data_IF_837078016986
#
_entry.id   IF_837078016986
#
_cell.length_a   1.000
_cell.length_b   1.000
_cell.length_c   1.000
_cell.angle_alpha   90.00
_cell.angle_beta   90.00
_cell.angle_gamma   90.00
#
_symmetry.space_group_name_H-M   'P 1'
#
loop_
_entity.id
_entity.type
_entity.pdbx_description
1 polymer ?
#
# COMPACT_ATOMS: atom_id res chain seq x y z
N UNK A 1 22.37 -6.53 14.32
CA UNK A 1 22.96 -6.08 12.74
C UNK A 1 21.55 -5.54 12.01
N UNK A 2 22.23 -4.44 11.09
CA UNK A 2 21.31 -3.66 10.92
C UNK A 2 20.89 -4.18 9.36
N UNK A 3 19.53 -4.43 9.32
CA UNK A 3 18.88 -5.06 8.14
C UNK A 3 19.17 -4.50 6.84
N UNK A 4 19.51 -5.11 5.84
CA UNK A 4 19.96 -4.55 3.92
C UNK A 4 18.63 -3.55 4.12
N UNK A 5 19.08 -2.24 3.90
CA UNK A 5 18.12 -0.89 3.48
C UNK A 5 18.72 -1.59 1.76
N UNK A 6 17.03 -2.54 1.20
CA UNK A 6 17.10 -2.50 0.00
C UNK A 6 16.52 -1.33 -0.43
N UNK A 7 16.86 -1.04 -1.84
CA UNK A 7 16.45 0.39 -2.38
C UNK A 7 16.00 -0.31 -3.40
N UNK A 8 14.90 -0.64 -3.77
CA UNK A 8 13.19 -0.46 -4.38
C UNK A 8 12.22 0.37 -4.10
N UNK A 9 11.90 1.02 -5.60
CA UNK A 9 10.47 1.49 -5.90
C UNK A 9 9.36 0.33 -5.59
N UNK A 10 7.86 0.62 -5.35
CA UNK A 10 6.89 -0.14 -5.53
C UNK A 10 5.71 0.89 -5.39
N UNK A 11 4.83 0.27 -6.55
CA UNK A 11 3.83 1.63 -6.66
C UNK A 11 2.22 1.02 -6.47
N UNK A 12 1.28 1.34 -5.96
CA UNK A 12 0.11 0.42 -5.69
C UNK A 12 -0.79 1.62 -6.34
N UNK A 13 -1.38 0.91 -7.67
CA UNK A 13 -1.88 1.57 -8.72
C UNK A 13 -3.12 1.64 -8.02
N UNK A 14 -3.90 1.30 -7.41
CA UNK A 14 -5.14 1.62 -6.72
C UNK A 14 -5.26 3.16 -5.85
N UNK A 15 -4.02 3.28 -5.30
CA UNK A 15 -3.78 4.77 -5.15
C UNK A 15 -4.27 5.80 -6.29
N UNK A 16 -3.51 5.80 -7.24
CA UNK A 16 -3.72 6.42 -8.59
C UNK A 16 -5.11 6.61 -8.84
N UNK A 17 -6.18 5.57 -8.83
CA UNK A 17 -7.24 5.12 -8.98
C UNK A 17 -8.33 5.56 -8.27
N UNK A 18 -7.62 5.34 -6.59
CA UNK A 18 -8.63 6.19 -5.81
C UNK A 18 -8.30 7.75 -6.16
N UNK A 19 -7.42 8.37 -5.88
CA UNK A 19 -7.22 10.14 -5.86
C UNK A 19 -7.85 10.68 -7.79
N UNK A 20 -8.17 9.98 -8.37
CA UNK A 20 -8.38 10.45 -9.90
C UNK A 20 -10.33 9.73 -9.42
N UNK A 21 -10.99 9.11 -9.16
CA UNK A 21 -12.37 8.69 -8.12
C UNK A 21 -12.68 10.27 -8.00
N UNK A 22 -11.82 10.51 -6.29
CA UNK A 22 -11.86 11.35 -5.89
C UNK A 22 -12.04 12.67 -6.15
N UNK A 23 -11.53 12.83 -7.27
CA UNK A 23 -11.16 14.25 -8.08
C UNK A 23 -12.26 14.60 -8.71
N UNK A 24 -12.36 13.27 -9.69
CA UNK A 24 -13.84 13.64 -10.15
C UNK A 24 -15.34 13.60 -9.51
N UNK A 25 -15.38 13.13 -8.30
CA UNK A 25 -16.38 13.55 -7.52
C UNK A 25 -16.35 15.00 -6.79
N UNK A 26 -15.58 15.45 -6.80
CA UNK A 26 -15.10 17.01 -6.25
C UNK A 26 -15.62 18.09 -7.11
N UNK A 27 -15.67 17.03 -8.62
CA UNK A 27 -16.05 18.22 -9.65
C UNK A 27 -17.64 18.10 -9.93
N UNK A 28 -17.59 16.63 -10.08
CA UNK A 28 -19.10 16.46 -9.96
C UNK A 28 -20.68 16.84 -8.91
N UNK A 29 -20.04 16.53 -8.18
CA UNK A 29 -21.03 16.86 -6.83
C UNK A 29 -20.36 18.03 -5.77
N UNK A 30 -20.47 19.06 -5.64
CA UNK A 30 -20.66 20.24 -4.82
C UNK A 30 -20.53 19.84 -3.09
N UNK A 31 -21.68 18.52 -2.90
CA UNK A 31 -21.94 18.55 -1.69
C UNK A 31 -20.83 17.66 -1.03
N UNK A 32 -19.09 17.09 -2.09
CA UNK A 32 -18.25 16.31 -2.02
C UNK A 32 -17.43 17.41 -1.69
N UNK A 33 -17.39 18.09 -0.99
CA UNK A 33 -16.35 19.16 -0.48
C UNK A 33 -15.39 18.77 0.97
N UNK A 34 -14.02 18.53 0.47
CA UNK A 34 -13.57 17.81 1.47
C UNK A 34 -11.93 18.71 1.60
N UNK A 35 -10.85 19.34 2.16
CA UNK A 35 -9.79 19.27 1.93
C UNK A 35 -8.96 18.77 2.37
N UNK A 36 -7.52 19.19 1.78
CA UNK A 36 -6.62 17.94 1.25
C UNK A 36 -6.27 16.66 2.34
N UNK A 37 -6.24 17.44 3.50
CA UNK A 37 -6.25 16.28 4.85
C UNK A 37 -7.35 15.47 5.00
N UNK A 38 -8.64 15.61 4.73
CA UNK A 38 -9.51 14.86 4.62
C UNK A 38 -9.90 14.05 3.79
N UNK A 39 -9.15 14.24 2.06
CA UNK A 39 -8.81 13.79 1.57
C UNK A 39 -7.95 12.36 1.77
N UNK A 40 -6.54 12.67 2.07
CA UNK A 40 -5.95 11.53 2.90
C UNK A 40 -6.06 10.80 3.43
N UNK A 41 -7.25 11.37 4.64
CA UNK A 41 -7.83 10.47 5.32
C UNK A 41 -9.43 9.44 4.73
N UNK A 42 -9.92 9.96 3.63
CA UNK A 42 -10.52 9.08 2.94
C UNK A 42 -9.70 8.07 1.77
N UNK A 43 -8.58 8.20 1.72
CA UNK A 43 -7.72 7.42 0.92
C UNK A 43 -7.61 6.59 1.60
N UNK A 44 -6.89 6.71 2.80
CA UNK A 44 -6.39 5.84 4.00
C UNK A 44 -7.90 4.66 4.06
N UNK A 45 -8.97 5.26 4.63
CA UNK A 45 -10.30 4.58 4.58
C UNK A 45 -10.64 3.22 3.46
N UNK A 46 -10.33 4.07 1.83
CA UNK A 46 -10.54 3.23 1.09
C UNK A 46 -9.28 2.45 0.55
N UNK A 47 -8.14 2.85 0.96
CA UNK A 47 -7.04 1.85 0.52
C UNK A 47 -6.91 0.49 1.19
N UNK A 48 -7.37 0.48 2.44
CA UNK A 48 -7.29 -0.34 3.70
C UNK A 48 -8.38 -1.12 3.34
N UNK A 49 -9.58 -1.44 2.67
CA UNK A 49 -10.84 -1.59 2.20
C UNK A 49 -11.10 -2.39 0.36
N UNK A 50 -9.75 -2.11 -0.23
CA UNK A 50 -10.01 -2.61 -1.23
C UNK A 50 -8.52 -3.40 -1.33
N UNK A 51 -8.76 -4.27 -2.44
CA UNK A 51 -7.69 -5.26 -3.05
C UNK A 51 -6.26 -4.77 -3.69
N UNK A 52 -5.24 -4.42 -3.10
CA UNK A 52 -4.09 -3.84 -3.43
C UNK A 52 -3.21 -4.36 -5.58
N UNK A 53 -3.03 -3.68 -5.60
CA UNK A 53 -2.29 -3.62 -7.16
C UNK A 53 -1.21 -3.38 -7.17
N UNK A 54 0.05 -3.75 -7.21
CA UNK A 54 1.45 -3.36 -7.26
C UNK A 54 2.03 -3.82 -8.61
N UNK A 55 1.15 -4.30 -9.68
CA UNK A 55 1.88 -4.98 -10.90
C UNK A 55 0.56 -4.11 -12.14
N UNK A 56 0.96 -3.59 -12.96
CA UNK A 56 0.08 -2.83 -13.91
C UNK A 56 -0.84 -3.33 -14.51
N UNK A 57 -2.27 -2.89 -13.85
CA UNK A 57 -3.47 -3.83 -14.75
C UNK A 57 -3.67 -2.39 -15.33
N UNK A 58 -4.42 -1.47 -14.71
CA UNK A 58 -5.40 -0.11 -14.72
C UNK A 58 -4.79 0.21 -13.90
N UNK A 59 -4.76 2.10 -14.47
CA UNK A 59 -4.08 3.13 -13.65
C UNK A 59 -4.87 4.58 -13.45
N UNK A 60 -6.16 3.85 -14.12
CA UNK A 60 -7.39 4.97 -14.26
C UNK A 60 -8.28 4.53 -13.57
N UNK A 61 -9.51 5.28 -13.02
CA UNK A 61 -10.31 5.42 -12.48
C UNK A 61 -11.37 4.49 -14.08
N UNK A 62 -11.25 5.69 -15.01
CA UNK A 62 -12.22 5.46 -16.28
C UNK A 62 -11.64 3.94 -16.95
N UNK A 63 -10.69 3.25 -16.64
CA UNK A 63 -10.49 1.90 -17.04
C UNK A 63 -11.20 0.71 -16.15
N UNK A 64 -11.80 1.10 -15.16
CA UNK A 64 -12.27 0.10 -14.50
C UNK A 64 -13.43 -0.35 -15.20
N UNK A 65 -13.70 -1.68 -15.29
CA UNK A 65 -15.37 -2.31 -15.48
C UNK A 65 -16.33 -1.42 -14.50
N UNK A 66 -17.35 -1.71 -15.11
CA UNK A 66 -18.43 -1.10 -14.67
C UNK A 66 -19.29 -1.63 -12.77
N UNK A 67 -18.45 -3.12 -12.34
CA UNK A 67 -18.81 -3.71 -11.15
C UNK A 67 -17.41 -3.28 -10.26
N UNK A 68 -16.68 -2.97 -10.79
CA UNK A 68 -15.18 -2.62 -10.22
C UNK A 68 -15.24 -0.91 -9.44
N UNK A 69 -16.20 -0.26 -10.35
CA UNK A 69 -16.16 0.85 -10.59
C UNK A 69 -17.28 1.40 -9.87
N UNK A 70 -18.90 1.58 -9.40
CA UNK A 70 -19.75 0.96 -8.50
C UNK A 70 -19.18 0.42 -7.28
N UNK A 71 -18.67 -0.33 -6.70
CA UNK A 71 -18.08 -1.15 -5.71
C UNK A 71 -16.90 0.20 -4.89
N UNK A 72 -16.41 0.44 -6.28
CA UNK A 72 -15.04 1.93 -5.39
C UNK A 72 -15.96 3.10 -4.69
N UNK A 73 -16.94 3.40 -6.13
CA UNK A 73 -17.75 4.76 -5.13
C UNK A 73 -18.16 4.77 -4.25
N UNK A 74 -19.08 3.32 -3.99
CA UNK A 74 -19.60 3.10 -2.62
C UNK A 74 -18.59 2.96 -1.93
N UNK A 75 -17.07 2.80 -1.46
CA UNK A 75 -16.45 2.77 -0.71
C UNK A 75 -16.02 3.80 -0.51
N UNK A 76 -15.53 4.72 -1.14
CA UNK A 76 -15.42 6.24 -1.31
C UNK A 76 -16.42 7.24 -0.67
N UNK A 77 -17.96 7.26 -1.11
CA UNK A 77 -18.99 7.62 -0.39
C UNK A 77 -18.71 7.15 1.19
N UNK A 78 -18.88 5.99 2.00
CA UNK A 78 -18.66 5.71 2.69
C UNK A 78 -17.73 6.13 3.86
N UNK A 79 -16.36 6.09 3.05
CA UNK A 79 -15.72 6.87 4.03
C UNK A 79 -15.42 8.02 3.83
N UNK A 80 -15.89 8.68 2.98
CA UNK A 80 -16.32 10.30 2.90
C UNK A 80 -17.50 10.88 4.06
N UNK A 81 -18.56 9.92 4.16
CA UNK A 81 -19.56 10.13 5.14
C UNK A 81 -18.65 10.07 6.49
N UNK A 82 -18.06 8.72 6.64
CA UNK A 82 -17.12 8.80 8.14
C UNK A 82 -16.12 9.82 8.53
N UNK A 83 -15.59 10.33 7.86
CA UNK A 83 -14.49 11.51 7.82
C UNK A 83 -15.56 13.04 8.31
N UNK A 84 -16.31 13.43 7.17
CA UNK A 84 -17.47 14.05 7.57
C UNK A 84 -17.80 14.09 8.78
N UNK A 85 -18.00 13.21 9.53
CA UNK A 85 -18.42 13.07 10.71
C UNK A 85 -18.00 13.52 11.96
N UNK A 86 -16.38 13.04 11.66
CA UNK A 86 -15.15 13.50 12.78
C UNK A 86 -14.08 14.05 11.92
N UNK A 87 -13.81 15.22 11.41
CA UNK A 87 -12.84 15.67 10.39
C UNK A 87 -11.72 16.01 11.41
N UNK A 88 -10.39 15.44 11.22
CA UNK A 88 -9.42 16.31 11.86
C UNK A 88 -8.66 17.40 10.70
N UNK A 89 -9.14 18.33 11.51
CA UNK A 89 -8.47 19.44 11.44
C UNK A 89 -7.11 20.46 12.01
N UNK A 90 -7.40 19.88 13.04
CA UNK A 90 -6.52 20.71 14.32
C UNK A 90 -5.30 20.74 14.57
N UNK A 91 -4.39 20.33 13.03
CA UNK A 91 -2.48 19.91 13.65
C UNK A 91 -2.43 20.56 12.39
N UNK A 92 -2.17 21.77 12.60
CA UNK A 92 -1.34 22.67 11.48
C UNK A 92 0.28 22.36 10.74
N UNK A 93 0.12 21.14 10.97
CA UNK A 93 1.28 20.70 10.03
C UNK A 93 1.02 20.34 8.49
N UNK A 94 1.27 21.75 7.65
CA UNK A 94 1.36 21.35 6.61
C UNK A 94 1.71 19.59 5.41
N UNK A 95 2.57 18.66 6.20
CA UNK A 95 2.99 18.03 5.92
C UNK A 95 2.82 16.32 6.59
N UNK A 96 1.63 16.60 5.66
CA UNK A 96 0.62 14.66 5.90
C UNK A 96 0.97 14.15 5.17
N UNK A 97 1.08 13.04 4.87
CA UNK A 97 1.96 11.64 3.96
C UNK A 97 0.50 10.34 4.12
N UNK A 98 0.06 10.36 3.23
CA UNK A 98 -0.32 8.83 3.16
C UNK A 98 0.77 7.71 2.85
N UNK A 99 0.21 7.19 3.65
CA UNK A 99 1.85 5.90 3.86
C UNK A 99 1.35 4.14 4.18
N UNK A 100 1.82 3.52 3.39
CA UNK A 100 1.77 1.84 3.51
C UNK A 100 2.73 1.87 4.20
N UNK A 101 2.21 1.11 5.41
CA UNK A 101 3.26 0.64 6.52
C UNK A 101 3.42 -1.04 6.10
N UNK A 102 2.22 -1.93 5.23
CA UNK A 102 2.76 -3.24 4.96
C UNK A 102 4.18 -3.27 3.97
N UNK A 103 4.23 -2.23 3.03
CA UNK A 103 5.51 -1.65 2.12
C UNK A 103 6.72 -1.88 3.26
N UNK A 104 6.86 -1.10 4.22
CA UNK A 104 7.97 -0.95 4.76
C UNK A 104 8.56 -2.11 5.56
N UNK A 105 7.50 -3.06 5.87
CA UNK A 105 7.54 -4.18 6.55
C UNK A 105 8.15 -5.90 5.47
N UNK A 106 7.69 -5.63 4.11
CA UNK A 106 8.17 -6.33 3.46
C UNK A 106 9.29 -6.30 3.16
N UNK A 107 9.87 -4.65 3.10
CA UNK A 107 10.85 -4.05 2.22
C UNK A 107 12.39 -4.50 3.33
N UNK A 108 12.27 -4.58 4.54
CA UNK A 108 12.29 -4.91 5.70
C UNK A 108 12.75 -6.47 5.76
N UNK A 109 11.38 -7.27 6.16
CA UNK A 109 11.38 -9.02 6.24
C UNK A 109 12.18 -9.36 5.02
N UNK A 110 11.48 -9.18 3.41
CA UNK A 110 12.46 -9.52 2.43
C UNK A 110 14.21 -9.32 2.66
N UNK A 111 14.43 -7.86 2.86
CA UNK A 111 16.03 -7.26 3.20
C UNK A 111 16.85 -8.52 4.06
N UNK A 112 16.28 -8.64 5.32
CA UNK A 112 16.94 -9.50 6.13
C UNK A 112 16.96 -11.19 5.03
N UNK A 113 15.68 -11.75 4.84
CA UNK A 113 15.80 -12.85 4.56
C UNK A 113 16.81 -12.77 3.01
N UNK A 114 16.61 -12.00 2.16
CA UNK A 114 17.83 -12.14 0.87
C UNK A 114 19.22 -12.02 1.87
N UNK A 115 19.45 -11.40 3.15
CA UNK A 115 20.98 -11.38 3.64
C UNK A 115 20.95 -12.59 4.39
N UNK A 116 19.85 -13.37 5.14
CA UNK A 116 20.56 -14.55 5.66
C UNK A 116 20.34 -15.84 5.54
N UNK A 117 19.70 -15.40 4.05
CA UNK A 117 19.47 -17.35 3.33
C UNK A 117 19.89 -17.11 1.93
N UNK A 118 21.26 -17.86 1.83
CA UNK A 118 22.14 -17.34 0.75
C UNK A 118 21.70 -18.47 -0.61
N UNK A 119 20.75 -19.29 -0.43
CA UNK A 119 19.34 -20.12 -1.32
C UNK A 119 18.72 -19.12 -2.27
N UNK A 120 18.51 -18.08 -1.99
CA UNK A 120 17.79 -16.74 -2.71
C UNK A 120 18.65 -16.02 -2.96
N UNK A 121 18.95 -15.92 -4.65
CA UNK A 121 19.55 -14.73 -5.20
C UNK A 121 18.92 -14.39 -5.61
N UNK A 122 18.21 -13.01 -5.72
CA UNK A 122 17.60 -12.23 -6.92
C UNK A 122 18.30 -10.97 -7.77
N UNK A 123 18.36 -11.30 -8.78
CA UNK A 123 18.90 -9.73 -9.25
C UNK A 123 18.83 -8.29 -9.50
N UNK A 124 18.76 -7.00 -9.41
CA UNK A 124 17.77 -6.18 -9.30
C UNK A 124 16.80 -6.01 -9.57
N UNK A 125 16.50 -6.65 -10.85
CA UNK A 125 14.83 -6.37 -11.32
C UNK A 125 13.74 -7.15 -10.86
N UNK A 126 14.80 -8.46 -10.78
CA UNK A 126 13.43 -9.51 -10.02
C UNK A 126 12.91 -8.95 -8.14
N UNK A 127 13.99 -7.94 -7.65
CA UNK A 127 13.45 -6.99 -6.34
C UNK A 127 12.06 -6.59 -6.31
N UNK A 128 11.89 -5.76 -6.98
CA UNK A 128 10.62 -5.28 -7.17
C UNK A 128 9.29 -6.36 -7.89
N UNK A 129 9.77 -7.30 -8.37
CA UNK A 129 8.48 -8.34 -8.54
C UNK A 129 8.34 -9.25 -6.88
N UNK A 130 9.45 -9.17 -6.69
CA UNK A 130 9.14 -10.23 -5.22
C UNK A 130 8.36 -9.59 -4.13
N UNK A 131 8.40 -8.22 -4.05
CA UNK A 131 8.00 -7.25 -3.33
C UNK A 131 6.80 -7.22 -3.75
N UNK A 132 6.43 -6.30 -4.63
CA UNK A 132 4.74 -6.47 -5.12
C UNK A 132 4.34 -7.74 -5.33
N UNK A 133 4.27 -9.13 -5.75
CA UNK A 133 3.82 -10.19 -5.08
C UNK A 133 3.42 -10.27 -4.10
N UNK A 134 4.60 -9.88 -2.72
CA UNK A 134 4.23 -10.04 -1.42
C UNK A 134 2.99 -9.32 -1.15
N UNK A 135 3.56 -7.71 -1.49
CA UNK A 135 2.43 -7.12 -1.18
C UNK A 135 1.21 -6.98 -1.82
N UNK A 136 1.28 -7.50 -2.69
CA UNK A 136 -0.58 -8.13 -3.22
C UNK A 136 -0.99 -9.26 -2.73
N UNK A 137 -0.21 -10.02 -1.77
CA UNK A 137 -0.92 -10.58 -0.64
C UNK A 137 -0.80 -10.29 0.75
N UNK A 138 -0.62 -9.38 0.68
CA UNK A 138 -0.40 -8.86 1.44
C UNK A 138 -2.04 -7.55 2.46
N UNK A 139 -2.06 -7.58 3.63
CA UNK A 139 -3.44 -6.98 4.00
C UNK A 139 -2.29 -5.28 3.51
N UNK A 140 -3.10 -4.40 3.13
CA UNK A 140 -2.56 -2.66 3.38
C UNK A 140 -2.54 -2.29 4.42
N UNK A 141 -1.82 -1.83 5.15
CA UNK A 141 -1.62 -0.72 6.34
C UNK A 141 -1.79 0.64 5.97
N UNK A 142 -2.70 1.55 5.36
CA UNK A 142 -2.45 3.00 5.23
C UNK A 142 -3.07 3.54 6.00
N UNK A 143 -2.22 4.60 6.64
CA UNK A 143 -2.31 5.79 7.43
C UNK A 143 -1.76 7.00 7.00
N UNK A 144 -3.09 8.03 7.49
CA UNK A 144 -2.14 9.94 7.11
C UNK A 144 -0.90 10.14 8.64
N UNK A 145 0.02 10.71 7.97
CA UNK A 145 0.88 10.62 9.24
C UNK A 145 1.93 11.99 8.63
N UNK A 146 1.60 12.49 9.76
CA UNK A 146 2.63 13.64 10.09
C UNK A 146 4.29 12.92 9.94
N UNK A 147 5.01 14.18 9.01
CA UNK A 147 6.52 13.91 9.15
C UNK A 147 6.88 13.50 10.75
N UNK A 148 7.17 12.35 11.09
CA UNK A 148 7.97 12.42 12.65
C UNK A 148 6.99 11.52 13.61
N UNK A 149 5.60 11.22 13.18
CA UNK A 149 4.71 10.58 14.23
C UNK A 149 4.65 9.27 13.81
N UNK A 150 5.20 8.77 12.71
CA UNK A 150 5.39 7.54 12.05
C UNK A 150 5.53 6.68 12.76
N UNK A 151 6.84 6.74 13.63
CA UNK A 151 7.81 5.84 14.07
C UNK A 151 7.71 5.36 15.05
N UNK A 152 6.57 5.70 16.08
CA UNK A 152 6.00 5.18 17.29
C UNK A 152 4.78 4.21 17.32
N UNK A 153 4.02 4.17 16.19
CA UNK A 153 2.88 2.73 16.02
C UNK A 153 3.67 1.81 15.03
N UNK A 154 4.37 2.17 14.01
CA UNK A 154 5.47 1.05 13.65
C UNK A 154 5.61 -0.19 14.67
N UNK A 155 6.01 0.01 15.71
CA UNK A 155 6.94 -0.72 16.50
C UNK A 155 6.04 -1.67 17.44
N UNK A 156 4.61 -1.22 17.54
CA UNK A 156 3.73 -1.71 18.16
C UNK A 156 3.18 -3.28 16.97
N UNK A 157 2.90 -2.42 15.73
CA UNK A 157 2.55 -3.61 14.95
C UNK A 157 3.74 -4.76 14.31
N UNK A 158 4.95 -4.39 14.63
CA UNK A 158 6.23 -5.21 14.33
C UNK A 158 6.01 -6.57 15.31
N UNK A 159 5.52 -7.10 16.32
CA UNK A 159 5.42 -8.12 17.09
C UNK A 159 4.36 -8.67 16.58
N UNK A 160 3.20 -8.33 16.01
CA UNK A 160 2.01 -9.57 15.86
C UNK A 160 1.95 -10.08 14.22
N UNK A 161 2.78 -8.88 13.00
CA UNK A 161 2.80 -9.05 12.40
C UNK A 161 4.29 -10.69 11.49
N UNK A 162 4.99 -10.52 11.99
CA UNK A 162 6.23 -11.08 11.13
C UNK A 162 6.05 -12.47 10.95
N UNK A 163 5.35 -13.20 11.73
CA UNK A 163 5.27 -14.60 11.45
C UNK A 163 5.07 -14.65 9.77
N UNK A 164 3.45 -14.21 9.80
CA UNK A 164 2.77 -14.59 8.63
C UNK A 164 3.46 -13.79 7.27
N UNK A 165 4.12 -12.78 7.14
CA UNK A 165 4.88 -11.95 6.23
C UNK A 165 5.89 -12.59 5.98
N UNK A 166 6.72 -13.05 6.95
CA UNK A 166 7.95 -14.01 6.75
C UNK A 166 7.51 -15.21 5.96
N UNK A 167 6.34 -15.78 6.31
CA UNK A 167 5.70 -16.96 5.56
C UNK A 167 5.74 -16.83 3.74
N UNK A 168 5.16 -15.57 4.20
CA UNK A 168 4.35 -15.24 2.97
C UNK A 168 6.05 -14.83 1.48
N UNK A 169 7.22 -14.36 2.19
CA UNK A 169 7.90 -13.81 1.63
C UNK A 169 8.79 -15.17 1.12
N UNK A 170 8.75 -15.98 1.79
CA UNK A 170 9.83 -16.93 1.99
C UNK A 170 9.14 -18.20 0.86
N UNK A 171 7.82 -17.99 0.92
CA UNK A 171 7.25 -18.62 -0.34
C UNK A 171 7.45 -17.85 -1.70
N UNK A 172 6.64 -16.70 -1.94
CA UNK A 172 7.41 -15.84 -3.02
C UNK A 172 8.59 -15.99 -3.57
N UNK A 173 9.87 -16.26 -2.48
CA UNK A 173 11.09 -16.41 -3.52
C UNK A 173 11.26 -18.02 -3.72
N UNK A 174 10.60 -19.00 -2.89
CA UNK A 174 10.66 -20.23 -3.31
C UNK A 174 10.42 -20.51 -4.67
N UNK A 175 9.27 -19.72 -4.99
CA UNK A 175 8.68 -20.06 -6.26
C UNK A 175 9.30 -19.03 -7.37
N UNK A 176 9.93 -18.04 -7.12
CA UNK A 176 10.95 -17.50 -7.79
C UNK A 176 12.06 -18.21 -8.18
N UNK A 177 12.89 -18.85 -7.06
CA UNK A 177 13.60 -19.31 -7.86
C UNK A 177 13.24 -20.79 -8.36
N UNK A 178 12.35 -21.27 -7.91
CA UNK A 178 11.81 -23.03 -8.95
C UNK A 178 11.82 -22.72 -10.37
N UNK A 179 11.33 -20.96 -10.60
CA UNK A 179 11.20 -20.54 -11.77
C UNK A 179 12.42 -20.51 -12.45
N UNK A 180 13.72 -19.90 -12.47
CA UNK A 180 14.44 -19.73 -12.67
C UNK A 180 15.73 -21.00 -13.08
N UNK A 181 15.11 -21.95 -12.04
CA UNK A 181 15.65 -23.49 -12.15
C UNK A 181 15.10 -24.20 -13.26
N UNK A 182 13.84 -23.42 -13.76
CA UNK A 182 12.94 -24.08 -14.79
C UNK A 182 13.65 -23.69 -16.13
N UNK A 183 14.60 -22.46 -16.72
CA UNK A 183 15.25 -22.24 -17.49
C UNK A 183 16.09 -22.14 -17.88
N UNK A 184 17.34 -22.93 -16.82
CA UNK A 184 18.36 -23.66 -16.79
C UNK A 184 18.56 -25.32 -17.29
#
# INVERSE_FOLDING_TARGET
MAAANLNYEVHNYMEDIVFDLIQQKQQSDPEFDFCPRCILDICALVLNSVKPQYIKVKTSFDELDQTDAENLEQLVSQAAEKVRANPRHEQDSDDYQLQNTSEILVRQVLGELLEEQPQFQLDADQIPIAAALVLNQTKPCYAVTAKGSAYKRTIELDHQFTPGLLALVYNVLNQLKDLNELWL
#
